data_IF_613328775242
#
_entry.id   IF_613328775242
#
_cell.length_a   1.000
_cell.length_b   1.000
_cell.length_c   1.000
_cell.angle_alpha   90.00
_cell.angle_beta   90.00
_cell.angle_gamma   90.00
#
_symmetry.space_group_name_H-M   'P 1'
#
loop_
_entity.id
_entity.type
_entity.pdbx_description
1 polymer ?
#
# COMPACT_ATOMS: atom_id res chain seq x y z
N UNK A 1 -2.33 20.88 -0.25
CA UNK A 1 -1.26 20.91 0.48
C UNK A 1 -1.03 22.74 0.57
N UNK A 2 -0.45 22.86 1.97
CA UNK A 2 0.83 24.06 2.49
C UNK A 2 1.71 23.95 1.23
N UNK A 3 1.75 24.65 0.23
CA UNK A 3 2.93 25.25 -0.72
C UNK A 3 4.28 25.61 0.03
N UNK A 4 5.06 24.79 0.89
CA UNK A 4 5.97 25.08 2.19
C UNK A 4 6.96 24.45 2.37
N UNK A 5 8.38 24.94 2.64
CA UNK A 5 9.20 23.64 2.49
C UNK A 5 8.99 22.91 3.99
N UNK A 6 9.53 21.96 4.33
CA UNK A 6 9.83 20.80 5.46
C UNK A 6 11.09 21.39 6.00
N UNK A 7 10.84 21.13 7.44
CA UNK A 7 12.08 21.77 7.88
C UNK A 7 13.09 21.04 7.80
N UNK A 8 14.85 21.26 7.15
CA UNK A 8 16.17 19.96 7.01
C UNK A 8 16.55 18.82 7.47
N UNK A 9 15.85 18.79 8.85
CA UNK A 9 16.07 17.89 9.86
C UNK A 9 15.08 17.15 9.96
N UNK A 10 13.92 17.50 9.37
CA UNK A 10 12.17 16.38 9.43
C UNK A 10 12.86 15.46 8.06
N UNK A 11 13.22 16.18 6.66
CA UNK A 11 13.71 15.91 5.55
C UNK A 11 14.98 14.43 5.61
N UNK A 12 15.51 14.72 6.39
CA UNK A 12 16.94 14.04 7.03
C UNK A 12 16.17 12.81 7.07
N UNK A 13 15.64 12.90 8.54
CA UNK A 13 14.85 11.64 9.14
C UNK A 13 13.55 10.70 8.25
N UNK A 14 13.15 11.46 6.92
CA UNK A 14 12.26 10.79 5.82
C UNK A 14 13.37 10.31 5.13
N UNK A 15 14.36 10.56 4.36
CA UNK A 15 15.23 10.40 3.61
C UNK A 15 16.32 9.49 4.71
N UNK A 16 16.41 9.46 5.93
CA UNK A 16 16.74 8.01 6.61
C UNK A 16 16.19 6.55 6.55
N UNK A 17 14.27 7.08 7.14
CA UNK A 17 13.10 6.18 6.79
C UNK A 17 13.32 5.57 5.57
N UNK A 18 13.85 6.07 4.62
CA UNK A 18 13.60 5.42 3.08
C UNK A 18 14.55 4.56 3.00
N UNK A 19 15.46 4.65 3.37
CA UNK A 19 16.99 3.65 4.14
C UNK A 19 16.49 2.21 4.77
N UNK A 20 15.96 2.43 5.30
CA UNK A 20 14.83 1.12 6.05
C UNK A 20 14.04 0.54 5.96
N UNK A 21 13.17 0.68 5.01
CA UNK A 21 12.12 0.54 4.74
C UNK A 21 12.56 -0.97 3.61
N UNK A 22 11.66 -1.93 4.12
CA UNK A 22 11.57 -3.25 4.37
C UNK A 22 10.74 -3.76 2.70
N UNK A 23 11.49 -4.33 2.01
CA UNK A 23 10.68 -4.57 1.09
C UNK A 23 10.01 -6.44 1.44
N UNK A 24 8.81 -6.78 0.77
CA UNK A 24 7.78 -8.14 0.91
C UNK A 24 9.08 -9.19 -0.02
N UNK A 25 9.01 -8.41 -1.29
CA UNK A 25 9.99 -9.35 -2.37
C UNK A 25 11.47 -8.97 -2.24
N UNK A 26 12.72 -9.34 -1.56
CA UNK A 26 13.72 -8.53 -2.29
C UNK A 26 14.61 -8.73 -3.21
N UNK A 27 14.25 -9.69 -3.97
CA UNK A 27 14.67 -9.66 -5.53
C UNK A 27 13.68 -8.50 -6.79
N UNK A 28 12.84 -8.30 -6.06
CA UNK A 28 11.79 -7.11 -6.78
C UNK A 28 11.93 -5.71 -6.48
N UNK A 29 13.64 -5.67 -7.04
CA UNK A 29 14.49 -4.01 -6.92
C UNK A 29 13.54 -2.67 -7.29
N UNK A 30 13.42 -1.81 -6.71
CA UNK A 30 12.66 -0.38 -6.28
C UNK A 30 14.17 0.39 -6.05
N UNK A 31 13.24 1.77 -6.08
CA UNK A 31 14.08 3.13 -6.29
C UNK A 31 12.83 4.03 -5.73
N UNK A 32 13.20 4.99 -4.50
CA UNK A 32 12.36 6.10 -3.91
C UNK A 32 12.91 7.55 -4.45
N UNK A 33 12.80 8.05 -4.99
CA UNK A 33 12.70 9.65 -5.50
C UNK A 33 12.14 10.48 -4.54
N UNK A 34 12.60 11.67 -3.79
CA UNK A 34 12.01 12.66 -3.48
C UNK A 34 11.87 13.66 -4.20
N UNK A 35 11.11 14.20 -4.78
CA UNK A 35 10.85 15.48 -5.79
C UNK A 35 10.14 16.48 -4.82
N UNK A 36 10.88 17.78 -4.84
CA UNK A 36 10.62 18.85 -4.42
C UNK A 36 9.96 19.63 -5.12
N UNK A 37 8.85 20.55 -4.44
CA UNK A 37 7.69 21.41 -6.03
C UNK A 37 7.60 22.49 -5.06
N UNK A 38 8.08 22.95 -3.72
CA UNK A 38 7.57 23.84 -3.15
C UNK A 38 7.27 25.25 -3.65
N UNK A 39 8.51 25.43 -4.49
CA UNK A 39 9.01 26.68 -5.41
C UNK A 39 8.39 26.83 -6.64
N UNK A 40 7.64 25.81 -6.92
CA UNK A 40 6.81 25.97 -8.33
C UNK A 40 5.26 25.70 -8.35
N UNK A 41 4.33 26.98 -9.10
CA UNK A 41 2.96 26.69 -9.39
C UNK A 41 2.79 25.75 -10.38
N UNK A 42 3.66 25.08 -11.02
CA UNK A 42 3.36 24.25 -12.65
C UNK A 42 3.00 22.71 -11.45
N UNK A 43 2.71 22.19 -12.25
CA UNK A 43 2.34 20.62 -11.92
C UNK A 43 3.63 19.87 -12.35
N UNK A 44 4.13 18.86 -11.66
CA UNK A 44 5.66 18.15 -11.49
C UNK A 44 5.16 17.27 -12.60
N UNK A 45 3.97 16.76 -12.52
CA UNK A 45 3.51 15.24 -13.39
C UNK A 45 2.09 15.98 -14.17
N UNK A 46 1.79 14.34 -15.02
CA UNK A 46 0.45 15.04 -16.08
C UNK A 46 0.10 14.09 -15.38
N UNK A 47 -0.99 14.19 -15.55
CA UNK A 47 -2.44 13.01 -14.95
C UNK A 47 -3.78 13.72 -15.13
N UNK A 48 -4.80 12.78 -14.68
CA UNK A 48 -6.42 13.96 -14.14
C UNK A 48 -6.51 13.83 -13.03
N UNK A 49 -6.16 13.18 -12.24
CA UNK A 49 -6.39 13.48 -10.36
C UNK A 49 -4.69 13.52 -9.70
N UNK A 50 -4.55 15.32 -10.08
CA UNK A 50 -3.41 15.68 -9.67
C UNK A 50 -3.44 16.21 -8.45
N UNK A 51 -3.09 16.30 -7.22
CA UNK A 51 -2.85 16.79 -6.22
C UNK A 51 -1.85 17.43 -6.10
N UNK A 52 -1.23 19.35 -5.89
CA UNK A 52 -0.24 20.02 -6.08
C UNK A 52 0.17 20.16 -4.74
N UNK A 53 1.31 19.84 -4.54
CA UNK A 53 1.84 19.29 -2.91
C UNK A 53 3.32 20.25 -3.04
N UNK A 54 4.16 20.46 -2.15
CA UNK A 54 5.16 20.85 -1.70
C UNK A 54 6.27 19.54 -2.30
N UNK A 55 6.37 18.72 -2.30
CA UNK A 55 6.89 17.21 -2.15
C UNK A 55 6.25 16.08 -2.75
N UNK A 56 6.90 15.36 -3.20
CA UNK A 56 5.85 14.08 -4.30
C UNK A 56 6.95 12.77 -3.46
N UNK A 57 6.97 11.59 -3.53
CA UNK A 57 7.40 10.65 -3.27
C UNK A 57 7.10 9.64 -5.05
N UNK A 58 8.64 9.15 -5.66
CA UNK A 58 8.30 8.54 -7.03
C UNK A 58 8.88 7.29 -6.69
N UNK A 59 8.24 6.22 -6.54
CA UNK A 59 8.52 4.89 -6.82
C UNK A 59 9.02 4.27 -8.09
N UNK A 60 9.88 3.98 -7.93
CA UNK A 60 10.06 3.47 -9.40
C UNK A 60 10.44 1.78 -9.13
N UNK A 61 10.52 0.97 -10.07
CA UNK A 61 10.62 -0.58 -10.21
C UNK A 61 11.10 -0.91 -11.03
N UNK A 62 11.94 -2.38 -11.20
CA UNK A 62 12.53 -3.22 -12.23
C UNK A 62 11.06 -4.17 -12.38
N UNK A 63 11.52 -4.15 -13.91
CA UNK A 63 10.50 -5.27 -14.21
C UNK A 63 10.44 -6.54 -13.36
N UNK A 64 9.70 -7.08 -12.90
CA UNK A 64 9.50 -8.28 -12.28
C UNK A 64 7.92 -8.49 -11.73
N UNK A 65 7.92 -9.85 -11.48
CA UNK A 65 5.94 -10.33 -11.60
C UNK A 65 5.49 -10.06 -10.18
N UNK A 66 6.18 -9.50 -9.15
CA UNK A 66 6.03 -8.85 -7.70
C UNK A 66 6.08 -7.40 -7.49
N UNK A 67 6.98 -6.99 -8.39
CA UNK A 67 7.09 -5.19 -8.48
C UNK A 67 6.01 -4.15 -8.19
N UNK A 68 4.72 -4.78 -8.57
CA UNK A 68 3.42 -3.96 -8.10
C UNK A 68 3.06 -4.14 -6.68
N UNK A 69 3.14 -5.42 -6.25
CA UNK A 69 2.97 -5.73 -4.79
C UNK A 69 3.46 -5.07 -3.67
N UNK A 70 5.10 -5.49 -4.34
CA UNK A 70 6.11 -5.00 -3.07
C UNK A 70 6.35 -3.14 -3.33
N UNK A 71 5.83 -2.62 -4.67
CA UNK A 71 6.29 -1.00 -4.43
C UNK A 71 4.81 -0.57 -4.13
N UNK A 72 3.40 -1.18 -3.46
CA UNK A 72 2.39 -0.92 -2.74
C UNK A 72 2.83 -1.18 -0.99
N UNK A 73 3.64 -2.29 -0.89
CA UNK A 73 4.09 -2.78 0.41
C UNK A 73 4.77 -1.80 1.33
N UNK A 74 5.89 -1.41 0.21
CA UNK A 74 6.83 -0.28 0.49
C UNK A 74 6.22 1.20 0.34
N UNK A 75 5.95 1.12 0.11
CA UNK A 75 5.14 3.17 0.25
C UNK A 75 4.01 2.89 0.52
N UNK A 76 3.49 2.18 1.07
CA UNK A 76 2.88 2.08 2.31
C UNK A 76 3.32 2.45 3.83
N UNK A 77 4.13 1.77 4.18
CA UNK A 77 5.29 1.91 4.88
C UNK A 77 5.49 3.61 5.30
N UNK A 78 6.12 3.72 4.33
CA UNK A 78 6.37 5.41 4.21
C UNK A 78 5.39 6.16 4.53
N UNK A 79 4.11 5.77 3.42
CA UNK A 79 2.75 6.89 3.73
C UNK A 79 2.24 6.57 5.57
N UNK A 80 2.46 5.49 6.14
CA UNK A 80 2.25 5.22 7.40
C UNK A 80 3.40 6.33 8.10
N UNK A 81 4.32 6.33 8.15
CA UNK A 81 5.28 7.01 8.46
C UNK A 81 5.26 8.47 8.40
N UNK A 82 5.10 8.85 7.35
CA UNK A 82 4.92 10.40 7.18
C UNK A 82 3.16 10.89 7.60
N UNK A 83 2.55 10.29 7.83
CA UNK A 83 0.91 10.16 8.77
C UNK A 83 1.12 10.24 10.03
N UNK A 84 2.20 9.66 10.98
CA UNK A 84 2.02 9.84 11.96
C UNK A 84 3.51 11.00 12.55
N UNK A 85 4.19 11.20 11.37
CA UNK A 85 5.03 12.95 11.78
C UNK A 85 4.06 14.09 11.45
N UNK A 86 2.93 13.34 11.18
CA UNK A 86 1.85 14.86 11.19
C UNK A 86 1.56 15.25 9.22
N UNK A 87 2.05 15.02 8.46
CA UNK A 87 1.75 14.82 7.28
C UNK A 87 0.84 14.65 6.72
N UNK A 88 -0.30 15.49 5.44
CA UNK A 88 -1.22 14.46 4.74
C UNK A 88 -0.19 13.83 3.88
N UNK A 89 -0.69 12.97 2.91
CA UNK A 89 -0.79 12.30 1.91
C UNK A 89 -1.67 11.88 1.31
N UNK A 90 -1.22 11.67 -0.21
CA UNK A 90 -2.48 11.92 -1.69
C UNK A 90 -1.67 10.67 -2.28
N UNK A 91 -2.30 9.56 -2.37
CA UNK A 91 -1.98 8.49 -3.84
C UNK A 91 -2.35 9.09 -5.09
N UNK A 92 -1.58 9.25 -6.14
CA UNK A 92 -1.95 9.71 -7.35
C UNK A 92 -1.47 8.57 -8.17
N UNK A 93 -2.41 7.92 -8.45
CA UNK A 93 -2.64 6.63 -9.34
C UNK A 93 -2.88 6.68 -10.82
N UNK A 94 -2.74 8.07 -11.33
CA UNK A 94 -2.85 8.35 -12.63
C UNK A 94 -1.64 9.21 -13.39
N UNK A 95 -0.50 9.75 -12.14
CA UNK A 95 0.18 10.85 -12.22
C UNK A 95 1.55 9.75 -13.47
N UNK A 96 1.90 10.49 -14.61
CA UNK A 96 3.08 9.81 -15.05
C UNK A 96 4.34 10.79 -14.68
N UNK A 97 5.37 9.53 -14.55
CA UNK A 97 6.59 10.33 -14.30
C UNK A 97 7.55 9.45 -15.59
N UNK A 98 8.44 10.08 -15.99
CA UNK A 98 9.85 9.72 -16.85
C UNK A 98 9.96 8.65 -16.27
N UNK A 99 9.99 7.35 -17.18
CA UNK A 99 11.20 6.17 -16.60
C UNK A 99 13.01 6.76 -16.31
N UNK A 100 13.32 6.32 -15.25
CA UNK A 100 14.80 6.12 -14.94
C UNK A 100 15.80 5.74 -16.15
N UNK A 101 16.78 6.27 -16.30
CA UNK A 101 18.23 6.00 -17.18
C UNK A 101 18.08 4.40 -16.75
N UNK A 102 18.02 3.94 -15.57
CA UNK A 102 18.29 2.55 -15.33
C UNK A 102 17.17 1.68 -15.60
N UNK A 103 16.40 1.72 -16.41
CA UNK A 103 15.45 0.80 -16.52
C UNK A 103 14.22 0.28 -15.34
N UNK A 104 14.66 1.65 -14.55
CA UNK A 104 13.19 1.42 -13.72
C UNK A 104 12.10 2.08 -13.50
N UNK A 105 10.49 1.67 -14.09
CA UNK A 105 9.97 2.32 -14.73
C UNK A 105 9.11 2.69 -13.08
N UNK A 106 8.63 4.18 -13.44
CA UNK A 106 7.30 4.39 -12.53
C UNK A 106 6.44 3.87 -11.84
N UNK A 107 6.23 3.07 -11.12
CA UNK A 107 4.75 2.26 -10.51
C UNK A 107 3.97 3.23 -9.40
N UNK A 108 4.43 3.92 -8.90
CA UNK A 108 3.56 5.39 -8.10
C UNK A 108 4.09 6.06 -7.53
N UNK A 109 3.53 7.51 -7.56
CA UNK A 109 3.66 8.79 -6.99
C UNK A 109 2.42 9.36 -5.49
N UNK A 110 3.58 9.39 -4.84
CA UNK A 110 2.72 10.06 -3.56
C UNK A 110 2.98 11.12 -2.90
N UNK A 111 1.83 12.35 -3.09
CA UNK A 111 1.93 13.93 -3.09
C UNK A 111 1.71 13.81 -1.40
N UNK A 112 2.84 14.68 -0.44
CA UNK A 112 3.00 15.19 0.58
C UNK A 112 2.95 16.47 1.28
N UNK A 113 2.84 16.44 2.29
CA UNK A 113 3.02 18.28 2.91
C UNK A 113 1.87 18.20 3.76
N UNK A 114 2.16 19.33 4.43
CA UNK A 114 0.95 19.89 5.48
C UNK A 114 -0.22 20.30 4.60
N UNK A 115 -1.38 19.86 5.32
CA UNK A 115 -2.51 19.89 5.40
C UNK A 115 -2.62 21.29 4.97
N UNK A 116 -3.51 21.92 3.80
CA UNK A 116 -3.77 23.40 3.85
C UNK A 116 -5.32 23.79 4.37
N UNK A 117 -5.78 23.40 5.15
CA UNK A 117 -6.62 23.25 5.82
C UNK A 117 -7.40 21.91 6.46
N UNK A 118 -7.58 21.98 7.68
CA UNK A 118 -8.28 20.94 8.60
C UNK A 118 -9.96 20.30 8.15
N UNK A 119 -10.12 20.93 7.09
CA UNK A 119 -11.79 20.36 6.46
C UNK A 119 -11.90 19.18 7.29
N UNK A 120 -13.06 18.95 7.96
CA UNK A 120 -13.37 17.26 8.67
C UNK A 120 -13.88 16.61 7.36
N UNK A 121 -13.02 16.14 6.47
CA UNK A 121 -13.82 14.83 5.53
C UNK A 121 -14.30 13.84 6.54
N UNK A 122 -15.24 13.36 5.57
CA UNK A 122 -15.83 12.18 5.82
C UNK A 122 -14.87 11.40 5.85
N UNK A 123 -14.55 10.38 6.67
CA UNK A 123 -14.23 8.64 6.24
C UNK A 123 -14.46 8.11 4.79
N UNK A 124 -13.46 7.85 4.22
CA UNK A 124 -13.62 6.83 3.24
C UNK A 124 -14.45 5.46 3.52
N UNK A 125 -15.66 5.24 2.67
CA UNK A 125 -16.54 4.16 3.35
C UNK A 125 -15.55 3.01 3.01
N UNK A 126 -15.90 1.83 3.53
CA UNK A 126 -15.51 0.54 4.03
C UNK A 126 -16.04 -0.43 3.82
N UNK A 127 -16.02 -1.57 3.31
CA UNK A 127 -16.48 -2.57 2.81
C UNK A 127 -17.04 -3.14 4.22
N UNK A 128 -17.78 -3.85 4.89
CA UNK A 128 -18.07 -4.76 6.15
C UNK A 128 -17.35 -5.42 6.10
N UNK A 129 -16.72 -6.33 7.23
CA UNK A 129 -15.91 -7.56 7.19
C UNK A 129 -16.58 -8.72 6.75
N UNK A 130 -18.19 -8.55 7.09
CA UNK A 130 -18.22 -9.91 6.38
C UNK A 130 -18.56 -9.87 4.83
N UNK A 131 -18.10 -8.77 4.47
CA UNK A 131 -18.16 -8.73 2.55
C UNK A 131 -16.26 -9.52 2.45
N UNK A 132 -15.59 -9.01 2.92
CA UNK A 132 -14.26 -9.26 2.63
C UNK A 132 -13.63 -11.05 3.36
N UNK A 133 -14.57 -11.22 4.04
CA UNK A 133 -14.11 -13.04 4.56
C UNK A 133 -15.10 -13.66 4.40
N UNK A 134 -14.85 -15.22 4.07
CA UNK A 134 -15.59 -16.42 3.92
C UNK A 134 -16.38 -16.81 5.08
N UNK A 135 -16.03 -16.34 6.45
CA UNK A 135 -16.43 -16.88 7.58
C UNK A 135 -16.91 -15.86 8.86
N UNK A 136 -18.08 -15.66 8.61
CA UNK A 136 -17.89 -14.51 10.36
C UNK A 136 -18.72 -15.44 11.24
N UNK A 137 -18.46 -14.84 12.64
CA UNK A 137 -17.67 -13.67 12.98
C UNK A 137 -15.85 -14.74 13.14
N UNK A 138 -14.98 -13.80 12.64
CA UNK A 138 -13.47 -14.38 12.96
C UNK A 138 -13.30 -14.87 14.10
N UNK A 139 -13.20 -16.04 14.76
CA UNK A 139 -13.36 -16.70 16.21
C UNK A 139 -12.15 -16.30 16.52
N UNK A 140 -10.74 -16.29 15.87
CA UNK A 140 -9.53 -15.82 16.38
C UNK A 140 -9.61 -14.66 16.40
N UNK A 141 -9.25 -13.77 17.42
CA UNK A 141 -9.05 -12.80 17.54
C UNK A 141 -7.90 -12.19 16.87
N UNK A 142 -7.16 -12.31 17.10
CA UNK A 142 -5.62 -11.94 16.32
C UNK A 142 -6.21 -11.80 14.52
N UNK A 143 -6.28 -13.08 14.26
CA UNK A 143 -6.98 -12.92 12.57
C UNK A 143 -7.86 -11.45 12.31
N UNK A 144 -8.61 -11.33 13.10
CA UNK A 144 -9.86 -10.38 13.28
C UNK A 144 -9.12 -8.69 13.52
N UNK A 145 -8.12 -8.72 13.68
CA UNK A 145 -7.25 -7.57 14.25
C UNK A 145 -6.02 -7.37 13.40
N UNK A 146 -6.11 -8.59 12.72
CA UNK A 146 -5.18 -8.20 11.32
C UNK A 146 -5.98 -7.76 9.97
N UNK A 147 -7.04 -8.80 9.75
CA UNK A 147 -8.11 -8.61 8.87
C UNK A 147 -8.61 -6.64 9.30
N UNK A 148 -9.00 -6.35 10.14
CA UNK A 148 -9.72 -5.06 10.26
C UNK A 148 -8.11 -4.13 9.43
N UNK A 149 -7.50 -4.25 10.05
CA UNK A 149 -6.25 -3.09 9.62
C UNK A 149 -6.18 -3.64 7.96
N UNK A 150 -6.65 -4.40 7.74
CA UNK A 150 -6.21 -4.64 5.69
C UNK A 150 -8.01 -3.97 5.26
N UNK A 151 -8.97 -3.80 6.09
CA UNK A 151 -9.97 -3.28 5.53
C UNK A 151 -9.99 -2.16 5.78
N UNK A 152 -9.22 -1.08 6.55
CA UNK A 152 -9.31 0.36 6.16
C UNK A 152 -7.68 1.14 5.38
N UNK A 153 -7.35 -0.31 4.55
CA UNK A 153 -6.50 0.39 4.06
C UNK A 153 -6.43 1.21 2.64
N UNK A 154 -5.79 2.01 2.01
CA UNK A 154 -6.37 3.06 0.84
C UNK A 154 -6.46 2.10 -0.10
N UNK A 155 -7.52 2.34 -1.42
CA UNK A 155 -7.01 1.25 -2.35
C UNK A 155 -7.51 2.31 -3.64
N UNK A 156 -7.06 2.40 -4.74
CA UNK A 156 -7.70 2.80 -6.04
C UNK A 156 -8.85 2.96 -5.95
N UNK A 157 -9.59 4.06 -6.24
CA UNK A 157 -10.92 4.32 -6.55
C UNK A 157 -12.07 3.30 -5.56
N UNK A 158 -10.90 3.19 -4.03
CA UNK A 158 -11.65 2.58 -3.28
C UNK A 158 -12.45 1.07 -3.26
N UNK A 159 -11.71 0.62 -4.50
CA UNK A 159 -12.50 -0.75 -4.53
C UNK A 159 -12.33 -1.47 -3.90
N UNK A 160 -11.25 -1.59 -3.02
CA UNK A 160 -10.83 -2.62 -1.67
C UNK A 160 -10.98 -4.05 -2.27
N UNK A 161 -10.27 -4.70 -3.10
CA UNK A 161 -9.88 -6.20 -4.03
C UNK A 161 -9.70 -6.83 -3.34
N UNK A 162 -8.98 -6.93 -1.90
CA UNK A 162 -8.95 -7.91 -1.01
C UNK A 162 -9.65 -8.53 -0.77
N UNK A 163 -9.72 -10.17 -0.36
CA UNK A 163 -10.69 -11.34 0.01
C UNK A 163 -9.48 -11.75 1.44
N UNK A 164 -10.50 -12.24 2.24
CA UNK A 164 -9.46 -13.54 3.36
C UNK A 164 -9.91 -14.62 3.74
N UNK A 165 -9.28 -15.44 3.99
CA UNK A 165 -9.86 -16.76 4.34
C UNK A 165 -8.94 -16.66 5.55
N UNK A 166 -9.26 -16.73 7.12
CA UNK A 166 -8.71 -16.87 8.25
C UNK A 166 -8.71 -18.14 7.98
N UNK A 167 -7.51 -19.02 9.19
CA UNK A 167 -7.69 -20.27 8.96
C UNK A 167 -6.89 -20.32 10.50
N UNK A 168 -6.81 -21.44 11.29
CA UNK A 168 -5.49 -21.33 12.34
C UNK A 168 -4.15 -20.91 12.17
N UNK A 169 -3.59 -20.05 12.73
CA UNK A 169 -2.78 -19.41 12.34
C UNK A 169 -1.96 -19.12 11.20
N UNK A 170 -3.25 -18.83 10.35
CA UNK A 170 -3.02 -18.11 8.96
C UNK A 170 -3.88 -17.59 8.29
N UNK A 171 -3.94 -16.60 7.21
CA UNK A 171 -4.86 -15.83 6.63
C UNK A 171 -4.44 -15.94 5.13
N UNK A 172 -5.05 -16.50 4.23
CA UNK A 172 -4.87 -16.96 2.87
C UNK A 172 -5.84 -15.27 2.67
N UNK A 173 -5.22 -14.96 1.48
CA UNK A 173 -5.21 -13.45 0.72
C UNK A 173 -5.71 -13.60 -0.35
N UNK A 174 -6.96 -13.55 -1.05
CA UNK A 174 -7.19 -13.44 -2.55
C UNK A 174 -7.24 -11.95 -2.98
N UNK A 175 -7.22 -12.13 -4.19
CA UNK A 175 -7.58 -10.52 -5.16
C UNK A 175 -8.75 -10.76 -6.10
N UNK A 176 -9.96 -9.57 -5.49
CA UNK A 176 -11.09 -10.22 -6.37
C UNK A 176 -10.23 -9.18 -8.26
N UNK A 177 -10.53 -10.02 -8.67
CA UNK A 177 -10.46 -10.05 -10.53
C UNK A 177 -11.40 -8.90 -10.83
N UNK A 178 -11.57 -7.87 -11.33
CA UNK A 178 -12.64 -7.03 -11.82
C UNK A 178 -12.66 -7.24 -13.23
N UNK A 179 -13.97 -6.81 -13.70
CA UNK A 179 -14.16 -7.26 -15.29
C UNK A 179 -13.42 -7.41 -16.39
N UNK A 180 -13.52 -8.06 -17.37
CA UNK A 180 -12.93 -8.10 -18.65
C UNK A 180 -12.25 -7.03 -19.35
N UNK A 181 -12.70 -5.93 -19.20
CA UNK A 181 -12.73 -4.50 -19.59
C UNK A 181 -11.15 -3.58 -18.79
N UNK A 182 -10.32 -4.63 -18.08
CA UNK A 182 -9.20 -3.62 -16.96
C UNK A 182 -8.27 -3.41 -17.72
N UNK A 183 -7.81 -1.90 -18.01
CA UNK A 183 -6.75 -1.68 -19.18
C UNK A 183 -5.57 -2.15 -17.66
N UNK A 184 -4.61 -2.79 -18.51
CA UNK A 184 -2.81 -2.68 -18.10
C UNK A 184 -2.84 -1.92 -16.50
N UNK A 185 -2.65 -0.34 -16.69
CA UNK A 185 -2.54 0.62 -15.31
C UNK A 185 -3.33 0.19 -14.34
N UNK A 186 -5.03 -0.84 -14.40
CA UNK A 186 -6.31 -0.85 -13.32
C UNK A 186 -5.29 -2.32 -12.97
N UNK A 187 -4.74 -2.93 -13.56
CA UNK A 187 -4.49 -4.50 -12.88
C UNK A 187 -3.08 -4.35 -12.12
N UNK A 188 -2.28 -3.39 -12.68
CA UNK A 188 -1.25 -2.51 -11.59
C UNK A 188 -1.55 -2.06 -10.25
N UNK A 189 -2.32 -0.99 -10.49
CA UNK A 189 -3.06 -0.48 -9.35
C UNK A 189 -3.71 -0.97 -8.62
N UNK A 190 -4.77 -2.54 -9.17
CA UNK A 190 -4.97 -3.78 -8.15
C UNK A 190 -4.09 -4.36 -7.35
N UNK A 191 -3.38 -4.45 -7.98
CA UNK A 191 -1.72 -5.61 -7.16
C UNK A 191 -1.03 -4.34 -6.70
N UNK A 192 -0.66 -3.37 -6.61
CA UNK A 192 -0.53 -2.41 -5.86
C UNK A 192 -1.49 -1.87 -4.73
N UNK A 193 -2.95 -2.07 -4.55
CA UNK A 193 -3.59 -1.93 -3.41
C UNK A 193 -3.65 -3.49 -2.47
N UNK A 194 -3.23 -4.47 -3.15
CA UNK A 194 -2.77 -5.87 -2.23
C UNK A 194 -1.91 -5.67 -1.85
N UNK A 195 -0.05 -4.68 -2.16
CA UNK A 195 0.65 -4.84 -1.27
C UNK A 195 0.20 -3.89 -0.51
N UNK A 196 -0.46 -2.37 -0.40
CA UNK A 196 -1.05 -1.95 0.58
C UNK A 196 -1.49 -2.39 1.40
N UNK A 197 -2.21 -3.17 1.46
CA UNK A 197 -3.20 -3.89 2.61
C UNK A 197 -2.29 -4.89 3.78
N UNK A 198 -1.36 -5.78 2.53
CA UNK A 198 -0.59 -6.66 3.33
C UNK A 198 0.81 -5.89 3.81
N UNK A 199 0.77 -4.91 4.07
CA UNK A 199 1.34 -3.79 4.55
C UNK A 199 0.99 -3.51 6.37
N UNK A 200 -0.20 -3.61 6.12
CA UNK A 200 -1.42 -3.04 7.29
C UNK A 200 -1.95 -4.46 7.86
N UNK A 201 -1.31 -5.60 7.01
CA UNK A 201 -1.55 -7.11 7.96
C UNK A 201 -0.15 -6.92 8.76
N UNK A 202 0.77 -6.82 7.68
CA UNK A 202 2.29 -6.94 8.51
C UNK A 202 2.58 -5.93 9.66
N UNK A 203 2.05 -4.88 10.13
CA UNK A 203 2.09 -3.90 11.24
C UNK A 203 0.98 -4.02 12.33
N UNK A 204 0.20 -4.85 11.94
CA UNK A 204 -0.86 -5.29 12.84
C UNK A 204 -0.26 -6.73 13.46
N UNK A 205 0.09 -7.50 12.52
CA UNK A 205 0.84 -8.38 13.55
C UNK A 205 2.06 -7.83 14.40
N UNK A 206 2.85 -7.19 14.25
CA UNK A 206 3.95 -6.76 15.26
C UNK A 206 3.36 -5.88 15.90
N UNK A 207 2.24 -5.30 16.68
CA UNK A 207 1.24 -4.52 16.96
C UNK A 207 1.10 -5.38 18.21
N UNK A 208 0.57 -6.85 18.20
CA UNK A 208 0.09 -7.71 18.40
C UNK A 208 1.42 -8.97 19.19
N UNK A 209 2.75 -8.58 18.87
CA UNK A 209 3.68 -9.18 19.16
C UNK A 209 3.64 -10.90 18.58
N UNK A 210 3.14 -10.86 17.02
CA UNK A 210 3.29 -12.05 16.54
C UNK A 210 4.19 -12.52 15.87
N UNK A 211 5.04 -13.04 15.52
CA UNK A 211 5.66 -13.90 14.66
C UNK A 211 5.02 -14.28 12.98
N UNK A 212 5.39 -13.16 12.24
CA UNK A 212 4.99 -13.55 11.14
C UNK A 212 5.81 -13.95 9.94
N UNK A 213 5.06 -14.44 8.69
CA UNK A 213 5.74 -14.32 7.26
C UNK A 213 4.73 -14.50 6.03
N UNK A 214 5.08 -14.02 5.08
CA UNK A 214 4.23 -13.50 4.06
C UNK A 214 4.86 -15.06 2.99
N UNK A 215 4.06 -15.59 2.36
CA UNK A 215 4.12 -16.69 1.53
C UNK A 215 3.14 -17.11 0.54
N UNK A 216 3.59 -17.44 -0.60
CA UNK A 216 3.03 -18.03 -1.92
C UNK A 216 2.96 -19.09 -1.70
N UNK A 217 3.46 -19.96 -1.23
CA UNK A 217 4.04 -21.75 -1.57
C UNK A 217 2.41 -22.25 -1.09
N UNK A 218 1.45 -22.06 -0.70
CA UNK A 218 0.08 -22.51 -0.25
C UNK A 218 -0.97 -22.17 -1.70
N UNK A 219 -0.21 -22.80 -3.11
CA UNK A 219 -1.10 -21.92 -4.63
C UNK A 219 -2.07 -23.12 -4.71
N UNK A 220 -2.32 -24.26 -3.75
CA UNK A 220 -3.29 -25.33 -3.64
C UNK A 220 -4.88 -24.79 -3.22
N UNK A 221 -4.97 -23.41 -2.79
CA UNK A 221 -6.14 -22.77 -2.00
C UNK A 221 -7.02 -22.46 -3.45
N UNK A 222 -8.25 -22.51 -3.75
CA UNK A 222 -8.88 -22.16 -4.62
C UNK A 222 -9.59 -21.13 -3.96
N UNK A 223 -10.18 -20.13 -4.62
CA UNK A 223 -10.80 -19.19 -4.03
C UNK A 223 -12.24 -19.52 -4.04
N UNK A 224 -12.84 -19.39 -2.58
CA UNK A 224 -13.98 -19.67 -2.75
C UNK A 224 -15.14 -18.63 -3.14
N UNK A 225 -14.73 -17.47 -3.41
CA UNK A 225 -15.57 -16.51 -4.38
C UNK A 225 -14.83 -16.64 -5.80
N UNK A 226 -15.80 -16.59 -6.90
CA UNK A 226 -15.82 -16.37 -7.75
C UNK A 226 -15.44 -14.94 -8.52
N UNK A 227 -14.18 -15.72 -9.23
CA UNK A 227 -13.46 -14.07 -9.73
C UNK A 227 -12.39 -13.32 -8.69
N UNK A 228 -11.91 -14.21 -8.26
CA UNK A 228 -11.02 -14.33 -7.11
C UNK A 228 -9.17 -14.89 -7.56
N UNK A 229 -8.68 -14.78 -7.02
CA UNK A 229 -7.14 -15.44 -7.64
C UNK A 229 -6.52 -15.27 -6.21
N UNK A 230 -5.65 -15.93 -5.45
CA UNK A 230 -5.01 -16.10 -4.90
C UNK A 230 -3.34 -15.47 -4.62
N UNK A 231 -3.24 -14.96 -3.93
CA UNK A 231 -2.16 -13.75 -4.04
C UNK A 231 -0.90 -14.33 -2.77
N UNK A 232 -1.66 -14.39 -1.75
CA UNK A 232 -0.48 -14.50 -0.54
C UNK A 232 -1.19 -15.25 0.68
N UNK A 233 -0.25 -16.04 1.57
CA UNK A 233 -1.11 -16.68 2.67
C UNK A 233 0.11 -16.01 4.06
N UNK A 234 -0.71 -14.99 5.13
CA UNK A 234 -0.06 -14.70 6.07
C UNK A 234 0.17 -15.54 6.81
N UNK A 235 0.95 -16.37 7.41
CA UNK A 235 1.00 -17.06 8.52
C UNK A 235 1.97 -16.24 10.17
N UNK A 236 1.03 -16.48 11.13
CA UNK A 236 1.13 -15.58 12.05
C UNK A 236 1.21 -16.67 13.30
N UNK A 237 2.08 -16.43 14.48
CA UNK A 237 2.20 -17.27 16.05
C UNK A 237 2.40 -16.30 17.16
N UNK A 238 2.33 -16.73 17.77
CA UNK A 238 2.94 -16.12 19.69
C UNK A 238 4.31 -16.09 19.54
N UNK A 239 4.76 -14.99 19.77
CA UNK A 239 6.16 -15.13 19.89
C UNK A 239 6.49 -15.96 21.07
N UNK A 240 7.34 -17.05 21.45
CA UNK A 240 7.85 -17.95 22.04
C UNK A 240 9.18 -16.82 22.44
N UNK A 241 9.15 -16.70 23.61
CA UNK A 241 10.30 -16.19 24.88
C UNK A 241 11.45 -17.41 25.18
#
# INVERSE_FOLDING_TARGET
FQMTAIDPRIMKQINCFIQTLAPLHPQAAYRIAVVEAYNTQKHVFKGMFLAQAPYYLVLSAKDHPFAAVNAGYVMEQLVLYLVSKGFATCYLGDAKSKPDLDQYQPMIVVAFGKAAEKKKKKPASRKKLTELVNQPPVAQQNARKIIEAARIAPSAFNLQPWRFMPQDGKIHIFMKKESLMQTKRMKELTLLDMGIAMCHMALAAEELWLDWRLSREDTSKEPIWKGCQYVATLYYEIKSF
#
